data_IF_132587571217
#
_entry.id   IF_132587571217
#
_cell.length_a   1.000
_cell.length_b   1.000
_cell.length_c   1.000
_cell.angle_alpha   90.00
_cell.angle_beta   90.00
_cell.angle_gamma   90.00
#
_symmetry.space_group_name_H-M   'P 1'
#
loop_
_entity.id
_entity.type
_entity.pdbx_description
1 polymer ?
#
# COMPACT_ATOMS: atom_id res chain seq x y z
N UNK A 1 27.56 -60.43 -41.10
CA UNK A 1 26.59 -60.21 -40.63
C UNK A 1 26.18 -60.24 -38.93
N UNK A 2 26.84 -61.00 -38.18
CA UNK A 2 26.52 -61.05 -37.28
C UNK A 2 27.35 -59.71 -36.21
N UNK A 3 28.64 -59.45 -36.51
CA UNK A 3 28.97 -57.89 -36.13
C UNK A 3 28.24 -56.70 -36.45
N UNK A 4 27.73 -56.55 -37.77
CA UNK A 4 27.03 -55.61 -38.14
C UNK A 4 25.42 -55.79 -36.82
N UNK A 5 24.84 -56.68 -36.42
CA UNK A 5 23.96 -56.61 -35.52
C UNK A 5 24.43 -56.65 -34.03
N UNK A 6 25.72 -56.91 -33.74
CA UNK A 6 25.79 -56.53 -32.20
C UNK A 6 26.07 -55.25 -31.74
N UNK A 7 26.79 -54.03 -32.98
CA UNK A 7 27.05 -53.11 -33.25
C UNK A 7 25.66 -52.09 -32.86
N UNK A 8 25.00 -52.52 -33.74
CA UNK A 8 23.43 -51.83 -33.60
C UNK A 8 22.73 -51.82 -32.16
N UNK A 9 22.63 -53.53 -31.52
CA UNK A 9 22.64 -53.45 -30.49
C UNK A 9 22.97 -52.96 -29.18
N UNK A 10 24.24 -52.25 -29.27
CA UNK A 10 25.04 -51.61 -28.26
C UNK A 10 24.78 -50.05 -28.40
N UNK A 11 24.46 -49.81 -29.85
CA UNK A 11 23.95 -47.93 -29.63
C UNK A 11 22.62 -47.79 -29.06
N UNK A 12 21.65 -48.69 -29.39
CA UNK A 12 20.45 -49.18 -28.82
C UNK A 12 20.25 -48.92 -27.20
N UNK A 13 21.02 -50.23 -26.61
CA UNK A 13 21.17 -49.98 -25.43
C UNK A 13 21.75 -48.91 -24.58
N UNK A 14 22.94 -47.90 -25.42
CA UNK A 14 23.52 -47.09 -24.84
C UNK A 14 22.04 -45.70 -25.40
N UNK A 15 21.38 -45.74 -26.14
CA UNK A 15 20.10 -44.54 -26.20
C UNK A 15 19.41 -44.61 -25.30
N UNK A 16 18.91 -45.85 -24.94
CA UNK A 16 17.82 -46.25 -23.48
C UNK A 16 18.46 -45.72 -22.19
N UNK A 17 19.71 -46.23 -22.34
CA UNK A 17 20.60 -45.97 -21.01
C UNK A 17 20.60 -44.33 -21.08
N UNK A 18 21.26 -43.71 -22.03
CA UNK A 18 20.70 -42.13 -21.95
C UNK A 18 19.31 -41.50 -22.06
N UNK A 19 18.59 -42.00 -22.92
CA UNK A 19 16.92 -41.52 -22.08
C UNK A 19 16.54 -41.90 -20.93
N UNK A 20 17.08 -43.03 -20.21
CA UNK A 20 16.54 -43.17 -19.00
C UNK A 20 17.21 -41.90 -17.99
N UNK A 21 18.55 -41.61 -18.38
CA UNK A 21 19.42 -40.96 -17.80
C UNK A 21 18.58 -39.91 -17.24
N UNK A 22 17.99 -39.11 -18.86
CA UNK A 22 18.15 -37.81 -19.05
C UNK A 22 16.51 -37.34 -18.23
N UNK A 23 15.51 -38.68 -18.41
CA UNK A 23 14.41 -38.57 -17.74
C UNK A 23 14.30 -38.90 -16.47
N UNK A 24 15.20 -39.90 -15.84
CA UNK A 24 15.44 -39.78 -14.10
C UNK A 24 15.51 -38.62 -13.40
N UNK A 25 16.77 -37.58 -13.99
CA UNK A 25 17.07 -36.58 -13.74
C UNK A 25 15.66 -35.22 -13.58
N UNK A 26 14.99 -35.35 -15.13
CA UNK A 26 14.14 -34.29 -14.94
C UNK A 26 12.97 -35.15 -13.96
N UNK A 27 12.62 -35.85 -13.38
CA UNK A 27 12.16 -36.13 -12.73
C UNK A 27 12.49 -35.97 -11.11
N UNK A 28 13.64 -36.47 -10.88
CA UNK A 28 14.03 -35.76 -9.70
C UNK A 28 14.36 -34.06 -9.30
N UNK A 29 14.28 -33.53 -10.33
CA UNK A 29 14.21 -32.07 -10.54
C UNK A 29 13.14 -31.79 -9.89
N UNK A 30 12.14 -32.40 -10.34
CA UNK A 30 10.65 -31.95 -10.22
C UNK A 30 10.15 -32.14 -8.84
N UNK A 31 10.73 -33.10 -8.17
CA UNK A 31 10.07 -33.79 -6.92
C UNK A 31 11.05 -33.02 -5.73
N UNK A 32 11.82 -31.93 -6.28
CA UNK A 32 12.58 -31.34 -4.88
C UNK A 32 11.97 -31.44 -3.78
N UNK A 33 11.92 -32.12 -2.85
CA UNK A 33 10.68 -31.99 -1.44
C UNK A 33 10.78 -30.74 -0.95
N UNK A 34 12.03 -30.39 -1.13
CA UNK A 34 11.96 -28.33 -0.43
C UNK A 34 11.40 -27.59 -1.60
N UNK A 35 11.13 -27.54 -2.48
CA UNK A 35 10.74 -26.63 -3.44
C UNK A 35 10.15 -25.58 -2.66
N UNK A 36 8.78 -26.37 -1.75
CA UNK A 36 7.46 -25.41 -1.45
C UNK A 36 7.65 -25.38 0.02
N UNK A 37 8.77 -25.14 0.70
CA UNK A 37 9.53 -25.31 2.08
C UNK A 37 9.53 -23.44 2.21
N UNK A 38 9.60 -22.94 3.51
CA UNK A 38 10.18 -21.78 3.86
C UNK A 38 11.32 -21.80 3.81
N UNK A 39 12.50 -20.65 3.44
CA UNK A 39 13.84 -21.19 3.08
C UNK A 39 14.45 -20.06 3.62
N UNK A 40 15.94 -19.90 4.24
CA UNK A 40 17.22 -19.32 4.12
C UNK A 40 17.73 -18.90 3.44
N UNK A 41 18.08 -18.18 2.03
CA UNK A 41 18.87 -17.85 0.90
C UNK A 41 19.72 -17.19 1.67
N UNK A 42 21.28 -17.52 1.18
CA UNK A 42 22.16 -16.85 0.66
C UNK A 42 22.59 -16.20 -0.47
N UNK A 43 22.69 -15.24 -1.06
CA UNK A 43 22.67 -14.97 -2.62
C UNK A 43 23.15 -13.58 -2.93
N UNK A 44 24.79 -13.64 -3.28
CA UNK A 44 25.21 -12.15 -3.76
C UNK A 44 25.65 -11.84 -2.69
N UNK A 45 26.07 -12.34 -1.69
CA UNK A 45 26.26 -11.30 -0.08
C UNK A 45 24.71 -10.76 0.81
N UNK A 46 23.60 -11.20 0.06
CA UNK A 46 22.10 -11.01 0.71
C UNK A 46 21.64 -11.89 1.21
N UNK A 47 20.73 -12.03 2.65
CA UNK A 47 20.07 -13.13 3.35
C UNK A 47 18.71 -12.69 2.93
N UNK A 48 17.78 -14.00 2.27
CA UNK A 48 16.37 -13.61 1.90
C UNK A 48 16.13 -14.63 2.70
N UNK A 49 14.78 -14.06 3.47
CA UNK A 49 14.05 -15.17 3.94
C UNK A 49 12.68 -15.15 3.39
N UNK A 50 12.21 -16.33 2.71
CA UNK A 50 11.55 -17.16 1.51
C UNK A 50 10.76 -17.69 1.97
N UNK A 51 9.10 -17.51 2.20
CA UNK A 51 8.19 -18.39 2.46
C UNK A 51 7.80 -19.39 1.29
N UNK A 52 7.10 -20.13 2.52
CA UNK A 52 6.84 -21.11 1.11
C UNK A 52 5.48 -21.18 0.49
N UNK A 53 4.69 -21.66 -0.73
CA UNK A 53 4.05 -20.93 -1.29
C UNK A 53 3.01 -21.19 -0.68
N UNK A 54 1.92 -19.94 -0.52
CA UNK A 54 0.73 -20.04 0.29
C UNK A 54 0.85 -20.20 1.54
N UNK A 55 2.18 -19.76 2.02
CA UNK A 55 2.34 -19.57 3.72
C UNK A 55 2.97 -18.20 3.76
N UNK A 56 2.85 -18.00 5.39
CA UNK A 56 3.33 -16.15 5.48
C UNK A 56 4.67 -16.31 6.23
N UNK A 57 5.60 -15.45 6.46
CA UNK A 57 6.29 -15.18 7.35
C UNK A 57 6.01 -14.60 8.57
N UNK A 58 6.42 -15.19 9.54
CA UNK A 58 5.33 -14.62 10.96
C UNK A 58 7.16 -14.68 12.06
N UNK A 59 7.15 -13.13 12.02
CA UNK A 59 7.76 -13.11 13.64
C UNK A 59 7.47 -12.92 14.45
N UNK A 60 8.21 -13.37 15.77
CA UNK A 60 7.51 -13.36 16.99
C UNK A 60 8.62 -13.19 18.10
N UNK A 61 8.57 -12.50 19.11
CA UNK A 61 9.42 -12.39 20.53
C UNK A 61 8.40 -12.82 21.15
N UNK A 62 9.10 -13.19 22.34
CA UNK A 62 8.52 -13.47 23.50
C UNK A 62 9.38 -13.03 25.01
N UNK A 63 8.31 -12.19 25.97
CA UNK A 63 9.12 -11.24 26.97
C UNK A 63 9.58 -9.83 26.43
N UNK A 64 10.62 -9.44 26.99
CA UNK A 64 11.37 -8.04 26.32
C UNK A 64 12.34 -8.24 25.62
N UNK A 65 12.13 -9.00 24.55
CA UNK A 65 12.42 -8.83 23.12
C UNK A 65 11.62 -7.86 22.08
N UNK A 66 12.90 -7.70 21.18
CA UNK A 66 12.20 -7.13 20.39
C UNK A 66 12.77 -7.05 18.78
N UNK A 67 12.52 -6.66 17.78
CA UNK A 67 12.47 -7.19 16.54
C UNK A 67 12.65 -5.49 15.86
N UNK A 68 14.51 -5.64 15.77
CA UNK A 68 15.27 -4.22 15.22
C UNK A 68 14.95 -4.88 13.53
N UNK A 69 15.01 -3.61 12.54
CA UNK A 69 15.32 -3.41 10.68
C UNK A 69 16.18 -2.67 11.41
N UNK A 70 17.56 -2.82 10.89
CA UNK A 70 18.89 -2.25 11.18
C UNK A 70 18.90 -1.80 12.71
N UNK A 71 18.36 -0.54 12.91
CA UNK A 71 18.39 0.03 14.12
C UNK A 71 16.94 0.38 14.53
N UNK A 72 16.03 0.71 14.12
CA UNK A 72 14.81 0.74 14.38
C UNK A 72 13.77 -0.03 14.92
N UNK A 73 13.29 0.14 15.88
CA UNK A 73 11.86 -1.03 16.61
C UNK A 73 10.97 -1.19 15.73
N UNK A 74 10.71 -2.10 15.37
CA UNK A 74 9.57 -2.58 14.57
C UNK A 74 7.74 -2.12 15.11
N UNK A 75 8.31 -2.30 16.69
CA UNK A 75 7.38 -2.44 17.41
C UNK A 75 7.15 -0.71 17.80
N UNK A 76 8.17 0.04 17.76
CA UNK A 76 7.89 1.27 17.76
C UNK A 76 7.43 2.07 16.48
N UNK A 77 8.09 1.35 15.60
CA UNK A 77 7.60 2.18 14.12
C UNK A 77 5.97 2.25 13.86
N UNK A 78 5.88 0.20 14.27
CA UNK A 78 4.25 0.28 13.59
C UNK A 78 3.52 0.76 14.44
N UNK A 79 3.52 1.07 16.25
CA UNK A 79 3.03 2.18 16.90
C UNK A 79 3.09 3.72 16.47
N UNK A 80 3.76 4.43 16.18
CA UNK A 80 3.65 5.51 15.29
C UNK A 80 3.34 5.29 14.25
N UNK A 81 2.92 4.69 13.39
CA UNK A 81 2.40 4.77 12.23
C UNK A 81 0.81 4.60 12.46
N UNK A 82 0.51 3.81 13.75
CA UNK A 82 -1.07 3.21 14.31
C UNK A 82 -1.88 4.65 14.57
N UNK A 83 -0.36 5.57 15.41
CA UNK A 83 -0.62 7.15 15.79
C UNK A 83 -0.96 8.14 14.98
N UNK A 84 -0.32 7.74 13.74
CA UNK A 84 -0.41 8.81 12.42
C UNK A 84 -1.73 9.01 12.15
N UNK A 85 -2.43 7.21 11.69
CA UNK A 85 -3.28 6.97 10.83
C UNK A 85 -4.75 7.64 11.68
N UNK A 86 -4.87 6.96 13.03
CA UNK A 86 -6.03 7.81 13.94
C UNK A 86 -5.98 9.07 14.42
N UNK A 87 -4.70 9.86 14.03
CA UNK A 87 -4.39 11.49 13.82
C UNK A 87 -5.19 11.85 12.66
N UNK A 88 -4.72 11.04 11.00
CA UNK A 88 -5.65 11.56 9.65
C UNK A 88 -7.00 11.62 10.20
N UNK A 89 -7.35 9.98 10.99
CA UNK A 89 -8.89 10.00 10.80
C UNK A 89 -9.82 10.80 11.45
N UNK A 90 -9.33 11.36 13.08
CA UNK A 90 -9.83 12.24 13.28
C UNK A 90 -9.73 13.54 13.01
N UNK A 91 -9.00 13.94 12.23
CA UNK A 91 -8.71 15.31 11.65
C UNK A 91 -9.65 15.06 10.42
N UNK A 92 -9.87 14.29 9.86
CA UNK A 92 -10.94 14.74 8.58
C UNK A 92 -12.95 13.86 9.10
N UNK A 93 -12.75 13.53 10.34
CA UNK A 93 -13.92 13.16 11.16
C UNK A 93 -14.63 14.58 11.94
N UNK A 94 -13.67 14.94 12.91
CA UNK A 94 -14.24 15.76 14.05
C UNK A 94 -13.42 17.50 13.37
N UNK A 95 -12.10 17.46 13.18
CA UNK A 95 -11.85 18.86 13.06
C UNK A 95 -11.99 18.95 11.68
N UNK A 96 -12.32 18.72 10.49
CA UNK A 96 -13.00 19.48 9.53
C UNK A 96 -14.03 19.68 9.65
N UNK A 97 -14.70 19.06 10.28
CA UNK A 97 -16.49 19.52 10.52
C UNK A 97 -16.65 20.50 11.41
N UNK A 98 -15.59 21.13 12.36
CA UNK A 98 -15.61 21.86 13.45
C UNK A 98 -15.18 23.24 12.83
N UNK A 99 -14.33 23.26 11.67
CA UNK A 99 -13.56 24.17 10.98
C UNK A 99 -14.45 24.31 10.64
N UNK A 100 -15.61 23.99 9.35
CA UNK A 100 -16.56 23.77 8.41
C UNK A 100 -17.60 25.06 9.26
N UNK A 101 -18.28 24.37 10.24
CA UNK A 101 -19.28 24.96 11.68
C UNK A 101 -18.86 26.33 11.95
N UNK A 102 -17.86 26.29 12.39
CA UNK A 102 -17.00 27.35 12.79
C UNK A 102 -16.71 28.81 11.93
N UNK A 103 -16.63 28.54 10.91
CA UNK A 103 -16.37 29.52 9.17
C UNK A 103 -17.82 29.31 9.44
N UNK A 104 -18.76 28.77 8.80
CA UNK A 104 -20.13 28.83 8.50
C UNK A 104 -21.21 30.11 9.94
N UNK A 105 -20.62 29.64 11.03
CA UNK A 105 -21.12 30.39 11.90
C UNK A 105 -19.98 31.64 11.80
N UNK A 106 -19.55 31.84 12.18
CA UNK A 106 -18.79 33.00 11.66
C UNK A 106 -19.10 34.28 10.37
N UNK A 107 -19.37 33.68 9.30
CA UNK A 107 -20.00 33.77 7.60
C UNK A 107 -21.73 34.67 8.06
N UNK A 108 -21.92 33.54 8.85
CA UNK A 108 -23.60 34.28 9.30
C UNK A 108 -23.94 35.13 10.24
N UNK A 109 -22.54 35.02 11.52
CA UNK A 109 -22.77 36.30 12.16
C UNK A 109 -22.27 37.39 11.63
N UNK A 110 -21.65 37.61 10.70
CA UNK A 110 -21.01 38.55 10.06
C UNK A 110 -22.24 39.40 8.93
N UNK A 111 -22.35 38.24 8.37
CA UNK A 111 -23.26 38.73 6.84
C UNK A 111 -25.00 39.27 7.43
N UNK A 112 -25.35 38.88 8.49
CA UNK A 112 -26.75 38.61 8.96
C UNK A 112 -26.90 40.64 9.42
N UNK A 113 -25.40 40.88 10.10
CA UNK A 113 -25.47 42.29 10.83
C UNK A 113 -25.17 43.65 9.64
N UNK A 114 -24.32 42.89 8.56
CA UNK A 114 -23.87 43.96 7.90
C UNK A 114 -25.00 43.78 6.66
N UNK A 115 -25.46 42.86 5.97
CA UNK A 115 -26.95 42.88 5.35
C UNK A 115 -27.74 44.17 6.04
N UNK A 116 -28.06 43.67 7.72
CA UNK A 116 -29.08 44.41 7.86
C UNK A 116 -28.84 46.16 7.65
N UNK A 117 -27.90 46.07 8.09
CA UNK A 117 -27.07 47.78 8.08
C UNK A 117 -26.95 48.34 6.54
N UNK A 118 -27.10 47.63 5.76
CA UNK A 118 -26.67 47.76 3.63
C UNK A 118 -27.74 48.39 3.90
N UNK A 119 -29.46 47.06 4.09
CA UNK A 119 -30.64 47.33 3.53
C UNK A 119 -31.60 48.63 4.67
N UNK A 120 -30.63 49.00 5.84
CA UNK A 120 -30.83 50.25 6.65
C UNK A 120 -30.52 51.87 5.55
N UNK A 121 -29.34 51.27 5.17
CA UNK A 121 -28.86 52.37 4.26
C UNK A 121 -29.62 52.32 3.14
N UNK A 122 -29.56 51.47 2.11
CA UNK A 122 -30.56 51.69 1.67
C UNK A 122 -32.01 51.98 1.54
N UNK A 123 -33.08 52.04 2.60
CA UNK A 123 -34.08 52.48 2.77
C UNK A 123 -33.69 53.75 3.35
N UNK A 124 -32.91 54.31 4.14
CA UNK A 124 -32.18 55.91 4.42
C UNK A 124 -31.87 56.89 3.01
N UNK A 125 -31.75 56.16 1.65
CA UNK A 125 -31.14 57.02 0.29
C UNK A 125 -32.57 56.98 -0.11
N UNK A 126 -33.56 58.05 -0.28
CA UNK A 126 -34.61 57.98 -1.06
C UNK A 126 -34.29 58.53 -2.25
N UNK A 127 -34.83 57.57 -3.27
CA UNK A 127 -34.46 57.90 -4.71
C UNK A 127 -34.26 58.90 -5.07
N UNK A 128 -33.16 59.00 -4.95
CA UNK A 128 -32.76 60.69 -5.85
C UNK A 128 -32.23 60.93 -7.59
N UNK A 129 -33.39 59.63 -7.81
CA UNK A 129 -33.60 60.00 -9.65
C UNK A 129 -34.88 60.41 -10.14
N UNK A 130 -35.62 61.41 -8.90
CA UNK A 130 -36.13 62.14 -9.66
C UNK A 130 -36.36 63.46 -9.29
N UNK A 131 -35.33 64.64 -9.63
CA UNK A 131 -35.05 65.74 -9.73
C UNK A 131 -35.29 66.53 -10.81
N UNK A 132 -36.44 66.37 -11.13
CA UNK A 132 -37.14 67.00 -12.35
C UNK A 132 -36.02 69.03 -12.41
N UNK A 133 -35.79 69.10 -13.56
CA UNK A 133 -34.76 70.13 -13.54
C UNK A 133 -36.20 71.49 -13.81
N UNK A 134 -36.61 72.67 -12.78
CA UNK A 134 -36.96 73.63 -13.14
C UNK A 134 -36.46 74.46 -13.94
N UNK A 135 -37.13 74.51 -15.22
CA UNK A 135 -36.95 75.28 -16.57
C UNK A 135 -37.07 76.50 -16.17
N UNK A 136 -35.95 77.57 -16.45
CA UNK A 136 -36.42 79.06 -16.63
C UNK A 136 -36.79 79.58 -17.96
#
# INVERSE_FOLDING_TARGET
>A
VYLFSDIIMVYDNIFFIWMLLVYGVNYVYSYLPYKDQAKLLSENGHLYIVSAEGANITLRTRGAGYININEENLLHVTYLARKAATAVEKFETESLVDIQTTINGLTSTVRGPMLRRLERLETFLPNSTSGGYPTA
#
